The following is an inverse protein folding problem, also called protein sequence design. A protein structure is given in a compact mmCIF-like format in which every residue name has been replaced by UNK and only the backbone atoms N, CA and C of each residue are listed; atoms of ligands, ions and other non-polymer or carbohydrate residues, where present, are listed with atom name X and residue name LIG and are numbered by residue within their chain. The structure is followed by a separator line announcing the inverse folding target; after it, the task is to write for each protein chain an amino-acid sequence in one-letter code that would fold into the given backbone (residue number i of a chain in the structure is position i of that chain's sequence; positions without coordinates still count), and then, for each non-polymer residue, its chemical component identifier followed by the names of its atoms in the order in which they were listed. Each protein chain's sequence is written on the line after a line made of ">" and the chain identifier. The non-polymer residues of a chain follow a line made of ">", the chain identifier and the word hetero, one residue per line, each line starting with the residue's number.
data_IF_053637159073
#
_entry.id   IF_053637159073
#
_cell.length_a   1.000
_cell.length_b   1.000
_cell.length_c   1.000
_cell.angle_alpha   90.00
_cell.angle_beta   90.00
_cell.angle_gamma   90.00
#
_symmetry.space_group_name_H-M   'P 1'
#
loop_
_entity.id
_entity.type
_entity.pdbx_description
1 polymer ?
#
# COMPACT_ATOMS: atom_id res chain seq x y z
N UNK A 1 -31.17 -75.10 -0.82
CA UNK A 1 -32.63 -74.07 -0.18
C UNK A 1 -31.41 -72.90 -0.12
N UNK A 2 -30.56 -73.09 1.05
CA UNK A 2 -30.07 -72.04 1.94
C UNK A 2 -28.94 -70.88 1.14
N UNK A 3 -28.13 -71.66 -0.09
CA UNK A 3 -27.47 -70.94 -1.06
C UNK A 3 -28.59 -69.76 -1.88
N UNK A 4 -29.89 -70.02 -2.08
CA UNK A 4 -30.56 -68.94 -2.57
C UNK A 4 -31.21 -67.68 -1.61
N UNK A 5 -31.21 -68.24 -0.60
CA UNK A 5 -31.24 -67.26 0.44
C UNK A 5 -29.69 -66.15 0.60
N UNK A 6 -29.05 -66.55 0.73
CA UNK A 6 -27.71 -66.06 1.29
C UNK A 6 -27.77 -65.02 0.24
N UNK A 7 -27.96 -65.35 -1.44
CA UNK A 7 -27.63 -64.60 -2.64
C UNK A 7 -29.04 -63.24 -2.47
N UNK A 8 -30.22 -63.81 -1.93
CA UNK A 8 -31.02 -62.88 -2.27
C UNK A 8 -30.78 -61.35 -1.03
N UNK A 9 -30.11 -62.26 0.07
CA UNK A 9 -29.70 -61.21 1.10
C UNK A 9 -28.70 -60.38 0.93
N UNK A 10 -27.59 -60.66 0.10
CA UNK A 10 -26.72 -60.11 -0.33
C UNK A 10 -26.53 -58.88 -1.78
N UNK A 11 -27.76 -59.99 -2.59
CA UNK A 11 -28.90 -58.78 -3.50
C UNK A 11 -29.33 -57.65 -2.82
N UNK A 12 -30.49 -57.40 -1.48
CA UNK A 12 -30.76 -56.42 -0.89
C UNK A 12 -29.74 -55.69 -0.27
N UNK A 13 -28.86 -56.39 0.80
CA UNK A 13 -27.85 -55.47 1.27
C UNK A 13 -26.87 -54.36 -0.57
N UNK A 14 -26.69 -55.22 -1.24
CA UNK A 14 -26.34 -54.02 -2.41
C UNK A 14 -27.40 -53.10 -2.45
N UNK A 15 -28.50 -53.20 -2.99
CA UNK A 15 -29.39 -52.35 -3.16
C UNK A 15 -29.59 -51.12 -1.86
N UNK A 16 -29.80 -51.51 -0.61
CA UNK A 16 -29.56 -50.60 0.54
C UNK A 16 -28.44 -49.41 0.50
N UNK A 17 -26.87 -50.70 0.23
CA UNK A 17 -25.91 -50.02 -0.14
C UNK A 17 -26.01 -48.81 -1.35
N UNK A 18 -26.43 -49.08 -2.71
CA UNK A 18 -26.93 -48.09 -3.81
C UNK A 18 -27.45 -47.23 -2.90
N UNK A 19 -28.88 -47.62 -2.55
CA UNK A 19 -29.96 -46.23 -2.31
C UNK A 19 -28.65 -45.19 -1.19
N UNK A 20 -28.44 -45.90 -0.28
CA UNK A 20 -27.84 -44.95 0.89
C UNK A 20 -26.65 -44.25 0.12
N UNK A 21 -25.50 -44.55 -0.72
CA UNK A 21 -24.86 -43.46 -1.75
C UNK A 21 -25.80 -42.42 -2.40
N UNK A 22 -26.65 -42.98 -2.74
CA UNK A 22 -27.88 -42.08 -4.15
C UNK A 22 -28.35 -41.19 -2.73
N UNK A 23 -28.93 -41.74 -2.01
CA UNK A 23 -29.48 -41.13 -1.12
C UNK A 23 -28.66 -39.34 -0.68
N UNK A 24 -26.98 -39.93 -0.36
CA UNK A 24 -25.84 -39.04 0.07
C UNK A 24 -25.52 -38.09 -1.24
N UNK A 25 -25.63 -38.52 -2.27
CA UNK A 25 -25.51 -37.44 -3.33
C UNK A 25 -26.54 -36.56 -3.73
N UNK A 26 -27.77 -37.28 -3.49
CA UNK A 26 -28.82 -36.04 -3.78
C UNK A 26 -28.99 -35.41 -3.08
N UNK A 27 -29.27 -35.83 -1.58
CA UNK A 27 -29.08 -35.20 -0.82
C UNK A 27 -27.54 -34.67 -0.56
N UNK A 28 -27.45 -33.62 -1.20
CA UNK A 28 -26.51 -32.49 -0.72
C UNK A 28 -27.38 -31.78 0.45
N UNK A 29 -26.06 -31.76 1.26
CA UNK A 29 -26.98 -30.88 2.59
C UNK A 29 -27.47 -29.56 2.20
N UNK A 30 -28.78 -29.86 2.37
CA UNK A 30 -29.35 -28.56 1.99
C UNK A 30 -29.95 -27.71 3.19
N UNK A 31 -28.58 -26.90 2.84
CA UNK A 31 -27.58 -26.11 4.46
C UNK A 31 -26.87 -25.58 3.90
N UNK A 32 -26.53 -24.98 2.60
CA UNK A 32 -25.07 -24.07 2.05
C UNK A 32 -26.44 -22.89 2.19
N UNK A 33 -26.27 -21.83 3.31
CA UNK A 33 -26.97 -20.65 3.21
C UNK A 33 -25.13 -20.43 3.01
N UNK A 34 -25.22 -19.94 1.49
CA UNK A 34 -24.21 -18.82 1.39
C UNK A 34 -23.95 -18.03 2.35
N UNK A 35 -22.90 -18.36 3.03
CA UNK A 35 -22.59 -17.28 3.68
C UNK A 35 -21.54 -16.56 2.82
N UNK A 36 -21.85 -15.71 2.40
CA UNK A 36 -20.97 -14.35 1.63
C UNK A 36 -20.09 -13.61 2.34
N UNK A 37 -20.32 -13.53 4.13
CA UNK A 37 -19.45 -13.34 5.00
C UNK A 37 -18.34 -13.67 5.28
N UNK A 38 -18.34 -15.31 4.88
CA UNK A 38 -16.87 -15.80 5.18
C UNK A 38 -15.93 -15.42 4.39
N UNK A 39 -16.29 -16.11 3.02
CA UNK A 39 -15.33 -15.86 1.97
C UNK A 39 -15.03 -14.17 2.04
N UNK A 40 -15.53 -13.57 1.64
CA UNK A 40 -15.47 -11.75 1.94
C UNK A 40 -14.90 -11.00 2.91
N UNK A 41 -15.04 -12.00 4.06
CA UNK A 41 -13.56 -11.79 5.42
C UNK A 41 -12.58 -12.15 5.13
N UNK A 42 -12.27 -13.61 4.43
CA UNK A 42 -10.78 -13.76 4.13
C UNK A 42 -10.45 -13.05 2.54
N UNK A 43 -11.03 -12.78 2.07
CA UNK A 43 -10.67 -12.01 0.78
C UNK A 43 -10.00 -10.31 0.91
N UNK A 44 -11.00 -9.94 2.02
CA UNK A 44 -10.63 -8.76 2.84
C UNK A 44 -9.20 -8.79 3.67
N UNK A 45 -8.82 -9.79 4.08
CA UNK A 45 -7.50 -10.05 5.11
C UNK A 45 -6.28 -10.17 4.01
N UNK A 46 -6.68 -11.06 3.08
CA UNK A 46 -5.39 -11.38 1.99
C UNK A 46 -5.25 -9.93 1.27
N UNK A 47 -5.97 -9.27 1.56
CA UNK A 47 -6.09 -7.46 0.31
C UNK A 47 -5.52 -7.05 1.85
N UNK A 48 -5.57 -6.80 2.72
CA UNK A 48 -4.94 -5.94 3.99
C UNK A 48 -3.24 -6.36 4.10
N UNK A 49 -2.61 -7.79 3.85
CA UNK A 49 -1.57 -7.94 3.57
C UNK A 49 -0.94 -7.87 2.57
N UNK A 50 -1.50 -7.60 1.28
CA UNK A 50 -0.72 -7.03 0.21
C UNK A 50 -0.84 -5.41 0.48
N UNK A 51 -1.16 -4.82 0.90
CA UNK A 51 -0.84 -3.12 0.68
C UNK A 51 0.63 -2.92 1.14
N UNK A 52 1.29 -3.31 1.63
CA UNK A 52 2.90 -3.07 1.44
C UNK A 52 3.60 -4.13 0.14
N UNK A 53 3.00 -4.30 -0.57
CA UNK A 53 3.02 -4.91 -2.02
C UNK A 53 2.79 -3.88 -2.83
N UNK A 54 1.60 -3.05 -2.67
CA UNK A 54 1.07 -1.88 -3.64
C UNK A 54 1.50 -0.70 -3.12
N UNK A 55 1.78 -0.45 -1.83
CA UNK A 55 2.55 0.51 -1.49
C UNK A 55 4.14 0.83 -2.80
N UNK A 56 4.11 1.77 -3.12
CA UNK A 56 4.85 2.66 -3.96
C UNK A 56 5.68 3.10 -3.35
N UNK A 57 7.44 3.24 -3.35
CA UNK A 57 8.88 3.58 -2.90
C UNK A 57 9.18 3.74 -3.51
N UNK A 58 9.91 5.10 -3.38
CA UNK A 58 10.57 6.13 -4.26
C UNK A 58 11.91 6.40 -3.31
N UNK A 59 12.68 6.12 -3.67
CA UNK A 59 14.22 6.38 -2.80
C UNK A 59 15.33 7.76 -3.52
N UNK A 60 15.57 8.30 -2.63
CA UNK A 60 16.37 9.73 -2.98
C UNK A 60 17.52 9.66 -2.27
N UNK A 61 18.41 10.23 -3.23
CA UNK A 61 19.87 11.06 -2.43
C UNK A 61 20.39 12.96 -3.24
N UNK A 62 19.81 13.38 -2.43
CA UNK A 62 19.66 15.27 -2.28
C UNK A 62 20.94 15.65 -1.96
N UNK A 63 21.42 16.77 -2.87
CA UNK A 63 22.26 17.75 -2.25
C UNK A 63 21.32 19.01 -2.43
N UNK A 64 21.60 19.75 -1.37
CA UNK A 64 20.94 21.12 -0.54
C UNK A 64 22.09 22.13 -0.55
N UNK A 65 22.15 23.39 -0.89
CA UNK A 65 23.02 24.59 -0.27
C UNK A 65 21.97 25.40 0.63
N UNK A 66 23.03 25.39 2.01
CA UNK A 66 22.16 26.22 3.04
C UNK A 66 22.81 27.42 3.24
N UNK A 67 22.10 28.36 3.66
CA UNK A 67 23.13 29.82 3.46
C UNK A 67 22.37 30.21 4.87
N UNK A 68 23.30 30.89 5.54
CA UNK A 68 22.81 31.66 6.76
C UNK A 68 23.51 33.45 6.91
N UNK A 69 22.65 34.24 6.66
CA UNK A 69 23.50 35.29 7.29
C UNK A 69 23.13 36.03 8.39
N UNK A 70 24.33 36.93 9.35
CA UNK A 70 24.11 37.22 10.71
C UNK A 70 24.23 38.90 10.52
N UNK A 71 22.55 38.89 10.78
CA UNK A 71 22.92 40.59 10.65
C UNK A 71 22.57 41.46 11.97
N UNK A 72 23.43 42.38 12.17
CA UNK A 72 22.87 43.01 13.36
C UNK A 72 22.26 44.04 13.48
N UNK A 73 20.75 44.33 13.66
CA UNK A 73 19.67 45.27 14.03
C UNK A 73 20.69 46.43 15.01
N UNK A 74 20.86 47.63 14.67
CA UNK A 74 20.99 48.91 15.87
C UNK A 74 19.93 49.64 15.79
N UNK A 75 19.39 50.15 16.66
CA UNK A 75 18.42 50.92 16.50
C UNK A 75 19.05 52.26 15.76
N UNK A 76 18.33 52.81 14.64
CA UNK A 76 18.58 53.66 13.80
C UNK A 76 19.96 53.82 12.64
N UNK A 77 20.11 52.25 12.24
CA UNK A 77 20.90 51.86 10.83
C UNK A 77 20.46 50.47 10.38
N UNK A 78 20.18 50.81 8.64
CA UNK A 78 19.78 49.71 8.80
C UNK A 78 20.82 48.42 8.71
N UNK A 79 20.21 47.62 8.95
CA UNK A 79 20.73 45.82 9.00
C UNK A 79 22.26 45.90 8.26
N UNK A 80 23.41 45.91 9.37
CA UNK A 80 24.27 45.43 8.89
C UNK A 80 25.07 44.32 8.49
N UNK A 81 24.68 43.44 6.86
CA UNK A 81 25.38 42.15 7.44
C UNK A 81 26.59 41.82 7.00
N UNK A 82 27.55 40.95 8.02
CA UNK A 82 28.70 41.19 8.56
C UNK A 82 29.52 39.13 8.34
N UNK A 83 28.41 38.50 8.20
CA UNK A 83 28.75 37.21 7.91
C UNK A 83 28.21 36.29 7.47
N UNK A 84 28.32 35.60 6.38
CA UNK A 84 27.57 35.08 5.65
C UNK A 84 28.21 33.38 5.45
N UNK A 85 27.75 32.42 5.23
CA UNK A 85 28.00 30.86 5.95
C UNK A 85 27.04 30.18 4.83
N UNK A 86 28.04 29.47 3.92
CA UNK A 86 27.29 28.65 2.83
C UNK A 86 27.73 27.23 3.24
N UNK A 87 26.75 26.16 3.91
CA UNK A 87 26.80 24.79 3.97
C UNK A 87 26.71 23.68 2.59
N UNK A 88 27.00 22.90 2.00
CA UNK A 88 26.36 21.59 1.26
C UNK A 88 26.09 20.42 1.94
N UNK A 89 24.69 20.06 1.87
CA UNK A 89 24.10 19.13 2.66
C UNK A 89 23.37 18.01 2.04
N UNK A 90 24.14 16.95 2.15
CA UNK A 90 24.02 16.19 1.46
C UNK A 90 23.41 15.04 2.12
N UNK A 91 22.05 14.34 1.88
CA UNK A 91 21.25 13.61 2.52
C UNK A 91 20.24 12.55 1.49
N UNK A 92 19.94 11.06 1.84
CA UNK A 92 19.19 10.14 1.13
C UNK A 92 17.90 10.49 1.62
N UNK A 93 17.30 9.57 1.79
CA UNK A 93 15.95 9.78 1.80
C UNK A 93 15.06 8.62 1.42
N UNK A 94 13.23 8.52 1.68
CA UNK A 94 12.35 7.81 0.94
C UNK A 94 10.83 8.41 0.70
N UNK A 95 10.47 8.54 -0.58
CA UNK A 95 9.00 8.93 -0.17
C UNK A 95 7.70 7.64 -0.76
N UNK A 96 7.15 7.14 0.62
CA UNK A 96 6.01 6.11 0.14
C UNK A 96 4.64 6.84 -0.32
N UNK A 97 3.65 6.14 -0.86
CA UNK A 97 2.26 6.18 -1.57
C UNK A 97 1.71 4.92 -1.96
N UNK A 98 0.55 5.34 -1.66
CA UNK A 98 -0.49 4.24 -1.54
C UNK A 98 -2.04 4.16 -0.87
N UNK A 99 -2.53 3.24 -1.27
CA UNK A 99 -3.93 3.10 -1.03
C UNK A 99 -4.58 2.18 0.22
N UNK A 100 -5.11 2.75 0.93
CA UNK A 100 -5.73 2.46 2.55
C UNK A 100 -6.67 0.74 2.22
N UNK A 101 -6.06 -0.20 1.75
CA UNK A 101 -6.96 -1.55 1.11
C UNK A 101 -7.69 -1.86 2.26
N UNK A 102 -7.61 -0.94 3.66
CA UNK A 102 -8.62 -1.48 4.97
C UNK A 102 -10.35 -1.18 4.34
N UNK A 103 -9.89 -0.29 3.96
CA UNK A 103 -11.29 0.81 3.66
C UNK A 103 -11.97 0.39 1.90
N UNK A 104 -11.77 -0.97 1.15
CA UNK A 104 -11.62 -1.41 0.24
C UNK A 104 -13.20 -1.71 0.40
N UNK A 105 -13.77 -1.19 -0.74
CA UNK A 105 -15.49 -2.13 -0.83
C UNK A 105 -15.40 -2.92 -1.81
N UNK A 106 -15.71 -3.98 -1.72
CA UNK A 106 -16.50 -5.22 -2.53
C UNK A 106 -17.92 -5.40 -2.49
N UNK A 107 -18.28 -5.36 -3.84
CA UNK A 107 -19.66 -5.85 -4.20
C UNK A 107 -19.62 -6.66 -5.45
N UNK A 108 -20.97 -7.24 -5.39
CA UNK A 108 -20.92 -8.89 -6.30
C UNK A 108 -22.20 -8.20 -6.86
N UNK A 109 -22.17 -8.37 -8.69
CA UNK A 109 -23.17 -8.05 -9.14
C UNK A 109 -23.88 -9.29 -9.82
N UNK A 110 -24.73 -9.74 -8.90
CA UNK A 110 -25.54 -11.24 -9.59
C UNK A 110 -26.11 -11.51 -11.20
N UNK A 111 -26.21 -9.94 -11.52
CA UNK A 111 -27.03 -10.21 -13.16
C UNK A 111 -26.15 -10.18 -13.78
N UNK A 112 -24.60 -9.63 -13.30
CA UNK A 112 -23.53 -9.59 -14.47
C UNK A 112 -22.50 -10.70 -14.54
N UNK A 113 -22.87 -11.19 -13.35
CA UNK A 113 -21.37 -11.88 -12.64
C UNK A 113 -20.11 -11.19 -12.47
N UNK A 114 -20.39 -9.51 -11.95
CA UNK A 114 -19.02 -8.77 -12.31
C UNK A 114 -18.56 -8.35 -10.97
N UNK A 115 -17.58 -8.52 -10.60
CA UNK A 115 -16.72 -8.48 -8.88
C UNK A 115 -16.32 -6.69 -9.33
N UNK A 116 -17.07 -5.85 -8.33
CA UNK A 116 -16.53 -4.00 -8.36
C UNK A 116 -16.25 -4.02 -7.41
N UNK A 117 -15.00 -3.76 -7.35
CA UNK A 117 -14.23 -3.25 -6.12
C UNK A 117 -13.86 -1.86 -6.31
N UNK A 118 -13.58 -1.11 -5.35
CA UNK A 118 -14.02 0.43 -4.91
C UNK A 118 -12.38 1.05 -4.00
N UNK A 119 -11.72 1.13 -4.41
CA UNK A 119 -10.49 1.49 -3.95
C UNK A 119 -10.24 2.96 -3.00
N UNK A 120 -9.68 3.33 -2.01
CA UNK A 120 -9.64 4.71 -1.96
C UNK A 120 -8.27 5.29 -2.77
N UNK A 121 -8.55 6.74 -3.43
CA UNK A 121 -6.82 6.99 -4.02
C UNK A 121 -6.01 6.39 -3.52
N UNK A 122 -4.71 6.53 -3.66
CA UNK A 122 -3.74 6.78 -3.31
C UNK A 122 -2.99 7.85 -2.31
N UNK A 123 -2.15 8.12 -1.45
CA UNK A 123 -1.79 9.21 -0.53
C UNK A 123 -0.42 9.09 -0.28
N UNK A 124 0.14 9.84 0.15
CA UNK A 124 1.46 9.85 1.18
C UNK A 124 1.49 9.26 2.28
N UNK A 125 1.85 7.86 1.91
CA UNK A 125 2.37 7.12 3.53
C UNK A 125 3.46 7.20 4.32
N UNK A 126 4.49 7.95 3.45
CA UNK A 126 5.60 8.21 4.72
C UNK A 126 6.69 9.31 3.95
N UNK A 127 7.32 10.14 4.45
CA UNK A 127 8.64 10.75 3.81
C UNK A 127 9.38 11.13 4.74
N UNK A 128 10.64 10.35 4.60
CA UNK A 128 11.59 10.25 5.44
C UNK A 128 13.03 10.76 4.87
N UNK A 129 13.85 12.03 5.64
CA UNK A 129 14.87 12.21 5.36
C UNK A 129 15.90 11.61 6.67
N UNK A 130 16.78 10.15 6.26
CA UNK A 130 17.67 9.86 6.45
C UNK A 130 18.69 10.75 7.13
N UNK A 131 19.01 11.33 8.00
CA UNK A 131 19.32 13.03 8.82
C UNK A 131 20.81 12.05 9.28
N UNK A 132 20.76 11.10 9.96
CA UNK A 132 22.00 9.50 10.18
C UNK A 132 23.20 9.76 9.49
N UNK A 133 22.88 9.32 8.33
CA UNK A 133 23.77 9.30 7.19
C UNK A 133 23.94 10.72 6.59
N UNK A 134 23.46 11.75 6.83
CA UNK A 134 23.70 13.12 6.29
C UNK A 134 25.22 13.44 6.21
N UNK A 135 25.23 14.20 4.76
CA UNK A 135 26.89 14.81 5.25
C UNK A 135 27.04 15.98 5.14
N UNK A 136 27.68 17.38 5.61
CA UNK A 136 27.32 18.45 6.01
C UNK A 136 28.93 18.91 5.82
N UNK A 137 29.13 19.16 4.52
CA UNK A 137 30.54 20.37 4.24
C UNK A 137 30.33 21.47 4.14
N UNK A 138 31.35 22.68 4.39
CA UNK A 138 31.62 23.86 4.45
C UNK A 138 32.21 24.45 2.99
N UNK A 139 31.06 25.35 2.24
CA UNK A 139 31.78 25.88 1.45
C UNK A 139 31.90 27.16 1.33
N UNK A 140 31.84 27.88 2.48
CA UNK A 140 31.81 29.38 2.65
C UNK A 140 31.43 29.68 4.03
N UNK A 141 32.75 30.49 4.49
CA UNK A 141 32.95 30.11 6.14
C UNK A 141 33.73 29.58 7.02
N UNK A 142 34.53 29.37 8.22
CA UNK A 142 35.11 28.48 8.81
C UNK A 142 34.39 27.48 9.06
N UNK A 143 35.07 26.16 9.72
CA UNK A 143 34.42 25.27 10.04
C UNK A 143 33.69 25.66 11.37
N UNK A 144 34.14 26.56 11.98
CA UNK A 144 34.08 27.07 13.51
C UNK A 144 32.97 28.27 13.54
N UNK A 145 32.23 28.59 11.87
CA UNK A 145 31.23 29.40 12.00
C UNK A 145 29.87 29.02 12.89
N UNK A 146 29.08 29.63 13.76
CA UNK A 146 27.77 29.36 14.62
C UNK A 146 26.66 29.57 13.23
N UNK A 147 27.44 28.04 12.85
CA UNK A 147 26.06 28.09 11.72
C UNK A 147 25.11 26.45 12.64
N UNK A 148 23.81 27.05 13.12
CA UNK A 148 23.08 26.53 13.70
C UNK A 148 22.76 25.33 13.15
N UNK A 149 22.81 23.70 13.96
CA UNK A 149 22.52 22.58 14.03
C UNK A 149 21.03 22.37 13.42
N UNK A 150 20.34 23.16 14.06
CA UNK A 150 18.50 22.95 14.05
C UNK A 150 18.49 23.72 12.11
N UNK A 151 19.44 24.62 11.91
CA UNK A 151 19.35 25.24 10.26
C UNK A 151 19.21 24.00 9.10
N UNK A 152 20.07 22.80 9.75
CA UNK A 152 20.59 22.00 9.28
C UNK A 152 18.94 20.97 8.66
N UNK A 153 18.72 21.20 10.06
CA UNK A 153 17.45 20.12 10.06
C UNK A 153 16.10 20.83 9.13
N UNK A 154 16.30 22.14 9.60
CA UNK A 154 14.93 22.62 8.88
C UNK A 154 14.93 22.67 7.64
N UNK A 155 16.18 22.75 7.12
CA UNK A 155 16.75 22.98 5.19
C UNK A 155 16.09 21.93 4.91
N UNK A 156 16.63 20.61 5.59
CA UNK A 156 16.34 19.16 4.74
C UNK A 156 14.63 18.56 4.92
N UNK A 157 14.23 19.56 5.97
CA UNK A 157 12.86 18.71 6.06
C UNK A 157 12.01 19.77 5.48
N UNK A 158 12.29 21.44 4.78
CA UNK A 158 11.60 21.94 3.89
C UNK A 158 11.61 21.14 2.44
N UNK A 159 12.91 21.11 2.08
CA UNK A 159 13.09 20.07 0.53
C UNK A 159 12.42 19.04 0.85
N UNK A 160 12.65 17.92 1.64
CA UNK A 160 11.50 17.22 1.35
C UNK A 160 10.25 17.38 1.15
N UNK A 161 9.68 18.08 1.87
CA UNK A 161 8.75 18.53 1.37
C UNK A 161 8.07 18.68 -0.11
N UNK A 162 9.12 19.92 0.01
CA UNK A 162 9.26 20.74 -1.74
C UNK A 162 9.02 19.25 -2.43
N UNK A 163 10.16 18.38 -2.32
CA UNK A 163 10.26 16.91 -3.36
C UNK A 163 8.88 15.83 -3.19
N UNK A 164 7.89 15.91 -2.47
CA UNK A 164 7.06 15.23 -2.39
C UNK A 164 5.94 15.84 -3.02
N UNK A 165 5.89 17.22 -3.28
CA UNK A 165 5.00 18.39 -4.05
C UNK A 165 5.27 17.88 -5.42
N UNK A 166 6.82 17.97 -5.71
CA UNK A 166 6.97 17.85 -7.32
C UNK A 166 6.66 16.21 -7.47
N UNK A 167 6.81 15.77 -6.77
CA UNK A 167 6.23 13.94 -7.15
C UNK A 167 4.87 13.96 -7.53
N UNK A 168 3.98 14.61 -6.31
CA UNK A 168 2.74 14.48 -6.50
C UNK A 168 1.80 15.02 -7.85
N UNK A 169 3.06 15.97 -8.20
CA UNK A 169 2.95 17.15 -9.87
C UNK A 169 3.31 16.04 -10.42
N UNK A 170 4.63 15.13 -10.39
CA UNK A 170 5.22 14.07 -11.80
C UNK A 170 4.02 12.85 -11.86
N UNK A 171 2.93 12.90 -10.93
CA UNK A 171 1.86 11.68 -10.73
C UNK A 171 2.13 10.54 -9.87
N UNK A 172 2.86 11.06 -8.77
CA UNK A 172 3.44 9.67 -8.09
C UNK A 172 2.23 8.93 -7.61
N UNK A 173 1.25 10.00 -7.46
CA UNK A 173 -0.17 9.14 -6.82
C UNK A 173 -1.02 7.91 -7.76
N UNK A 174 -1.13 8.69 -8.90
CA UNK A 174 -1.67 8.02 -10.00
C UNK A 174 -0.71 6.49 -10.26
N UNK A 175 0.83 6.74 -10.48
CA UNK A 175 1.31 5.46 -10.46
C UNK A 175 1.11 4.68 -8.95
N UNK A 176 0.98 4.79 -8.07
CA UNK A 176 0.55 4.18 -7.16
C UNK A 176 -0.96 3.59 -6.95
N UNK A 177 -1.95 4.36 -7.34
CA UNK A 177 -3.31 3.68 -8.16
C UNK A 177 -3.09 2.73 -8.85
N UNK A 178 -2.12 2.81 -10.27
CA UNK A 178 -2.05 2.14 -10.86
C UNK A 178 -1.27 1.01 -10.92
N UNK A 179 -0.53 0.79 -9.86
CA UNK A 179 0.36 -0.67 -9.37
C UNK A 179 -0.49 -1.14 -7.85
N UNK A 180 -1.14 -0.18 -7.58
CA UNK A 180 -2.32 -1.15 -6.73
C UNK A 180 -3.85 -1.76 -7.50
N UNK A 181 -4.20 -1.36 -8.98
CA UNK A 181 -4.96 -1.65 -9.96
C UNK A 181 -4.68 -3.19 -10.69
N UNK A 182 -3.48 -3.06 -10.82
CA UNK A 182 -2.58 -4.06 -11.43
C UNK A 182 -2.03 -5.68 -10.49
N UNK A 183 -1.82 -4.85 -9.16
CA UNK A 183 -1.88 -6.30 -8.34
C UNK A 183 -2.95 -6.99 -8.00
N UNK A 184 -4.30 -6.14 -7.38
CA UNK A 184 -5.27 -6.45 -7.11
C UNK A 184 -5.85 -7.35 -8.53
N UNK A 185 -5.72 -6.60 -9.32
CA UNK A 185 -6.82 -7.62 -10.81
C UNK A 185 -5.26 -9.00 -11.12
N UNK A 186 -4.26 -8.93 -10.91
CA UNK A 186 -3.86 -10.49 -10.57
C UNK A 186 -4.46 -10.92 -9.99
N UNK A 187 -4.24 -10.58 -8.70
CA UNK A 187 -5.20 -11.38 -7.38
C UNK A 187 -6.04 -12.07 -7.53
N UNK A 188 -6.78 -11.04 -8.14
CA UNK A 188 -8.26 -11.60 -8.43
C UNK A 188 -8.98 -12.47 -9.60
N UNK A 189 -8.19 -12.25 -10.14
CA UNK A 189 -8.28 -13.03 -11.64
C UNK A 189 -7.03 -14.68 -11.41
N UNK A 190 -6.22 -14.38 -10.46
CA UNK A 190 -5.76 -16.27 -9.77
C UNK A 190 -6.49 -16.85 -8.90
N UNK A 191 -7.97 -15.87 -8.44
CA UNK A 191 -8.96 -16.66 -7.56
C UNK A 191 -10.08 -16.82 -8.79
N UNK A 192 -10.00 -16.85 -10.15
CA UNK A 192 -11.07 -17.42 -10.54
C UNK A 192 -12.00 -16.44 -11.56
N UNK A 193 -11.48 -15.21 -10.96
CA UNK A 193 -12.77 -14.12 -11.20
C UNK A 193 -12.38 -13.41 -12.75
N UNK A 194 -13.32 -13.35 -13.73
CA UNK A 194 -12.04 -13.24 -14.61
C UNK A 194 -13.46 -11.62 -15.37
N UNK A 195 -14.12 -10.98 -15.00
CA UNK A 195 -14.78 -9.99 -15.04
C UNK A 195 -14.62 -8.88 -13.76
N UNK A 196 -13.85 -8.39 -14.07
CA UNK A 196 -13.27 -7.49 -12.42
C UNK A 196 -13.25 -5.75 -13.03
N UNK A 197 -14.30 -5.15 -12.53
CA UNK A 197 -14.17 -3.47 -12.04
C UNK A 197 -13.48 -3.04 -11.24
N UNK A 198 -12.33 -1.81 -11.55
CA UNK A 198 -12.00 -1.65 -9.79
C UNK A 198 -11.95 -0.29 -10.10
N UNK A 199 -12.28 0.93 -9.21
CA UNK A 199 -12.61 2.42 -9.51
C UNK A 199 -12.14 2.80 -8.13
N UNK A 200 -11.64 4.07 -8.86
CA UNK A 200 -10.46 4.71 -7.15
C UNK A 200 -11.17 6.01 -7.52
N UNK A 201 -11.46 6.02 -5.79
CA UNK A 201 -12.67 7.09 -4.76
C UNK A 201 -11.27 8.31 -3.89
#
# INVERSE_FOLDING_TARGET
>A
MMKRMIISMLAFVMIIVVIGVSLVVFFKPFGISNNESSDVSLVKDRVVELSEWTTLKYEYSNVIISQTDKSLALPGISDIKFAEAIKLIEYSGYLKAGSDLSKLEVSHDNEKEQLSIRVPKAQILDNVAQTETAVVKDIKGELFSDYPTQKVFDDINTNKKQLAEEKIDQGFLDEADKRTKELLTSLISSMGYNDIEIEFY
#
